data_IF_981345401054
#
_entry.id   IF_981345401054
#
_cell.length_a   1.000
_cell.length_b   1.000
_cell.length_c   1.000
_cell.angle_alpha   90.00
_cell.angle_beta   90.00
_cell.angle_gamma   90.00
#
_symmetry.space_group_name_H-M   'P 1'
#
loop_
_entity.id
_entity.type
_entity.pdbx_description
1 polymer ?
#
# COMPACT_ATOMS: atom_id res chain seq x y z
N UNK A 1 25.08 -24.17 -7.37
CA UNK A 1 24.66 -22.83 -8.45
C UNK A 1 25.68 -21.69 -8.31
N UNK A 2 25.96 -21.52 -9.41
CA UNK A 2 26.84 -20.39 -9.09
C UNK A 2 26.27 -18.97 -8.67
N UNK A 3 27.07 -17.64 -8.17
CA UNK A 3 26.84 -16.79 -7.75
C UNK A 3 25.61 -16.32 -8.78
N UNK A 4 26.15 -16.41 -10.09
CA UNK A 4 24.93 -15.52 -10.91
C UNK A 4 23.68 -16.08 -11.41
N UNK A 5 23.60 -17.57 -11.53
CA UNK A 5 22.45 -18.38 -11.36
C UNK A 5 21.59 -17.89 -10.02
N UNK A 6 22.34 -17.72 -8.58
CA UNK A 6 21.77 -17.38 -8.01
C UNK A 6 20.66 -15.67 -7.52
N UNK A 7 22.02 -15.21 -8.33
CA UNK A 7 20.77 -13.83 -8.39
C UNK A 7 19.88 -13.95 -9.11
N UNK A 8 19.45 -14.69 -10.35
CA UNK A 8 18.04 -14.49 -11.22
C UNK A 8 17.35 -15.65 -10.85
N UNK A 9 17.95 -16.84 -10.19
CA UNK A 9 16.86 -17.42 -9.16
C UNK A 9 15.92 -16.26 -8.04
N UNK A 10 16.94 -15.88 -6.86
CA UNK A 10 16.58 -14.65 -6.10
C UNK A 10 15.49 -13.85 -6.55
N UNK A 11 15.64 -13.25 -7.66
CA UNK A 11 15.01 -12.09 -8.12
C UNK A 11 13.49 -12.83 -8.91
N UNK A 12 13.61 -13.86 -9.39
CA UNK A 12 12.56 -15.11 -9.64
C UNK A 12 11.46 -15.41 -8.83
N UNK A 13 12.16 -15.78 -7.50
CA UNK A 13 11.76 -16.12 -6.63
C UNK A 13 10.48 -14.55 -5.66
N UNK A 14 11.44 -14.11 -5.73
CA UNK A 14 10.80 -12.55 -4.83
C UNK A 14 9.25 -12.01 -5.62
N UNK A 15 9.49 -11.95 -7.35
CA UNK A 15 8.37 -11.99 -8.21
C UNK A 15 7.40 -12.65 -7.97
N UNK A 16 7.80 -14.26 -7.54
CA UNK A 16 6.34 -15.16 -7.79
C UNK A 16 5.93 -15.09 -6.65
N UNK A 17 6.56 -14.85 -5.50
CA UNK A 17 6.32 -14.75 -3.91
C UNK A 17 5.47 -13.56 -3.79
N UNK A 18 5.65 -12.62 -4.57
CA UNK A 18 4.72 -11.23 -4.17
C UNK A 18 3.58 -11.81 -5.07
N UNK A 19 3.52 -11.85 -6.36
CA UNK A 19 2.23 -12.12 -7.15
C UNK A 19 1.60 -13.30 -6.10
N UNK A 20 1.52 -14.26 -5.98
CA UNK A 20 0.77 -15.38 -5.11
C UNK A 20 0.35 -14.38 -3.92
N UNK A 21 1.36 -14.11 -3.18
CA UNK A 21 0.64 -12.85 -1.87
C UNK A 21 -0.46 -11.91 -2.23
N UNK A 22 0.12 -11.37 -3.41
CA UNK A 22 -0.65 -10.44 -4.12
C UNK A 22 -2.37 -10.48 -4.54
N UNK A 23 -2.21 -11.74 -4.97
CA UNK A 23 -3.27 -12.46 -5.33
C UNK A 23 -4.00 -13.27 -4.38
N UNK A 24 -3.54 -13.33 -3.11
CA UNK A 24 -4.55 -13.59 -1.92
C UNK A 24 -4.79 -13.11 -1.01
N UNK A 25 -3.75 -11.61 -0.61
CA UNK A 25 -4.14 -11.42 0.55
C UNK A 25 -4.41 -9.39 -0.19
N UNK A 26 -4.52 -9.63 -1.44
CA UNK A 26 -5.41 -8.30 -2.21
C UNK A 26 -6.39 -8.42 -3.02
N UNK A 27 -6.08 -9.62 -3.58
CA UNK A 27 -7.64 -9.87 -4.85
C UNK A 27 -8.47 -11.23 -4.17
N UNK A 28 -8.07 -11.85 -3.01
CA UNK A 28 -8.91 -12.37 -2.24
C UNK A 28 -8.99 -14.09 -3.14
N UNK A 29 -7.78 -14.20 -3.97
CA UNK A 29 -7.96 -15.67 -4.79
C UNK A 29 -6.77 -16.41 -4.33
N UNK A 30 -7.01 -17.58 -4.31
CA UNK A 30 -5.72 -18.53 -3.85
C UNK A 30 -5.90 -19.64 -5.43
N UNK A 31 -3.90 -19.49 -5.59
CA UNK A 31 -3.69 -19.86 -6.66
C UNK A 31 -2.82 -20.70 -7.07
N UNK A 32 -2.60 -21.18 -5.48
CA UNK A 32 -1.34 -22.57 -4.89
C UNK A 32 -1.66 -22.62 -3.48
N UNK A 33 -1.10 -23.84 -2.87
CA UNK A 33 -1.41 -24.07 -2.03
C UNK A 33 -0.34 -23.38 -1.02
N UNK A 34 -0.97 -23.09 0.26
CA UNK A 34 -0.10 -22.76 1.71
C UNK A 34 1.61 -23.05 1.32
N UNK A 35 1.64 -24.59 1.64
CA UNK A 35 2.76 -25.41 2.00
C UNK A 35 3.64 -25.27 0.31
N UNK A 36 2.84 -24.66 -1.25
CA UNK A 36 3.71 -24.54 -2.00
C UNK A 36 4.20 -23.05 -1.75
N UNK A 37 3.73 -21.85 -1.41
CA UNK A 37 3.89 -20.97 -1.06
C UNK A 37 5.35 -20.62 -0.03
N UNK A 38 4.92 -21.60 1.12
CA UNK A 38 6.21 -21.80 2.44
C UNK A 38 7.08 -22.31 1.64
N UNK A 39 7.39 -23.03 0.70
CA UNK A 39 8.45 -24.06 0.17
C UNK A 39 9.03 -22.96 -0.86
N UNK A 40 8.42 -21.56 -1.93
CA UNK A 40 9.10 -20.96 -2.52
C UNK A 40 9.76 -19.68 -1.56
N UNK A 41 9.26 -19.46 -0.29
CA UNK A 41 9.48 -18.36 0.99
C UNK A 41 11.33 -19.05 0.91
N UNK A 42 10.94 -20.38 2.11
CA UNK A 42 12.05 -21.63 2.37
C UNK A 42 13.02 -21.50 1.37
N UNK A 43 13.22 -21.81 -0.14
CA UNK A 43 13.98 -21.98 -0.52
C UNK A 43 14.82 -20.39 -1.07
N UNK A 44 14.24 -18.79 -1.02
CA UNK A 44 14.44 -17.67 -1.22
C UNK A 44 15.02 -17.09 0.10
N UNK A 45 14.51 -17.66 1.30
CA UNK A 45 15.35 -17.16 2.68
C UNK A 45 17.26 -18.13 2.53
N UNK A 46 16.90 -19.29 2.16
CA UNK A 46 18.19 -20.44 2.26
C UNK A 46 19.15 -19.20 1.00
N UNK A 47 18.51 -19.28 -0.43
CA UNK A 47 19.71 -18.09 -0.86
C UNK A 47 19.52 -17.37 -0.80
N UNK A 48 18.80 -16.57 0.15
CA UNK A 48 19.81 -15.09 0.87
C UNK A 48 20.50 -15.45 1.77
N UNK A 49 20.31 -16.28 2.40
CA UNK A 49 21.43 -16.66 3.82
C UNK A 49 22.57 -17.32 3.30
N UNK A 50 22.84 -17.57 1.97
CA UNK A 50 23.71 -18.24 1.28
C UNK A 50 24.63 -16.91 0.52
N UNK A 51 23.99 -16.04 -0.07
CA UNK A 51 24.10 -14.78 -0.82
C UNK A 51 23.71 -13.72 0.03
N UNK A 52 24.24 -13.50 1.13
CA UNK A 52 23.92 -12.00 1.46
C UNK A 52 23.71 -10.83 1.11
N UNK A 53 24.78 -10.56 -0.06
CA UNK A 53 24.73 -9.26 -0.62
C UNK A 53 23.23 -9.17 -1.86
N UNK A 54 22.86 -9.95 -1.95
CA UNK A 54 21.20 -9.74 -2.46
C UNK A 54 20.18 -9.72 -2.31
N UNK A 55 20.57 -9.99 -0.44
CA UNK A 55 19.10 -9.18 0.45
C UNK A 55 18.47 -7.96 0.32
N UNK A 56 17.76 -7.50 -0.02
CA UNK A 56 16.55 -5.87 -0.79
C UNK A 56 15.81 -5.48 0.10
N UNK A 57 15.60 -4.37 0.92
CA UNK A 57 13.99 -3.97 1.66
C UNK A 57 13.43 -4.93 1.08
N UNK A 58 12.98 -5.16 0.10
CA UNK A 58 11.81 -5.14 -0.49
C UNK A 58 11.67 -6.47 -0.61
N UNK A 59 12.74 -7.92 -0.29
CA UNK A 59 12.61 -9.10 -0.32
C UNK A 59 11.12 -9.37 0.66
N UNK A 60 10.77 -10.89 0.31
CA UNK A 60 9.41 -10.91 0.98
C UNK A 60 10.17 -11.35 2.46
N UNK A 61 11.45 -11.81 2.43
CA UNK A 61 12.24 -12.08 3.98
C UNK A 61 11.95 -11.29 4.83
N UNK A 62 12.42 -10.27 4.51
CA UNK A 62 12.20 -8.71 5.10
C UNK A 62 11.09 -8.66 5.95
N UNK A 63 10.20 -9.38 5.80
CA UNK A 63 8.70 -8.92 6.88
C UNK A 63 8.65 -10.06 7.62
N UNK A 64 9.71 -10.00 8.70
CA UNK A 64 9.83 -10.19 10.12
C UNK A 64 9.80 -9.18 11.02
N UNK A 65 8.55 -9.80 12.06
CA UNK A 65 8.51 -8.46 13.22
C UNK A 65 9.84 -8.60 14.27
N UNK A 66 11.08 -7.78 13.96
CA UNK A 66 12.19 -7.95 14.75
C UNK A 66 11.95 -8.23 16.05
N UNK A 67 12.85 -7.59 16.79
CA UNK A 67 12.64 -7.17 18.11
C UNK A 67 11.59 -6.36 18.55
N UNK A 68 10.78 -6.01 19.67
CA UNK A 68 9.87 -5.36 20.40
C UNK A 68 10.94 -4.20 20.59
N UNK A 69 10.06 -2.57 20.06
CA UNK A 69 10.91 -1.57 20.17
C UNK A 69 10.84 -1.04 21.84
N UNK A 70 11.62 -0.37 22.34
CA UNK A 70 11.66 0.07 23.48
C UNK A 70 10.58 1.30 23.50
N UNK A 71 10.52 2.11 22.17
CA UNK A 71 9.38 3.43 22.09
C UNK A 71 9.44 3.42 20.50
N UNK A 72 8.30 4.03 20.30
CA UNK A 72 7.84 4.49 18.81
C UNK A 72 8.90 6.00 18.60
N UNK A 73 10.00 5.69 17.67
CA UNK A 73 10.12 7.04 17.18
C UNK A 73 8.84 8.16 16.57
N UNK A 74 8.97 9.35 16.26
CA UNK A 74 8.13 10.13 15.76
C UNK A 74 8.47 10.72 14.77
N UNK A 75 7.30 10.66 13.78
CA UNK A 75 7.81 11.06 12.27
C UNK A 75 6.44 12.57 11.82
N UNK A 76 7.41 13.30 11.15
CA UNK A 76 6.64 14.34 11.02
C UNK A 76 6.04 14.16 9.70
N UNK A 77 4.60 14.35 9.47
CA UNK A 77 4.02 14.29 8.30
C UNK A 77 4.42 15.16 6.79
N UNK A 78 4.61 14.52 5.74
CA UNK A 78 5.06 15.53 4.81
C UNK A 78 3.65 16.19 4.21
N UNK A 79 2.99 16.05 4.38
CA UNK A 79 1.35 16.61 4.62
C UNK A 79 0.31 16.02 5.81
N UNK A 80 -0.33 17.58 6.20
CA UNK A 80 -0.84 17.16 7.67
C UNK A 80 -2.52 16.19 6.94
N UNK A 81 -2.53 15.28 8.27
CA UNK A 81 -3.21 14.13 7.99
C UNK A 81 -4.94 14.68 8.92
N UNK A 82 -5.74 14.86 7.86
CA UNK A 82 -7.48 15.55 8.26
C UNK A 82 -8.06 14.42 8.81
N UNK A 83 -9.52 15.01 9.76
CA UNK A 83 -9.96 14.67 10.53
C UNK A 83 -11.20 14.73 8.96
N UNK A 84 -12.39 13.98 8.89
CA UNK A 84 -13.50 14.21 8.71
C UNK A 84 -14.49 15.25 9.07
N UNK A 85 -15.47 15.77 9.17
CA UNK A 85 -16.63 15.92 9.86
C UNK A 85 -18.07 14.53 9.92
N UNK A 86 -18.45 14.75 11.10
CA UNK A 86 -19.29 13.69 11.41
C UNK A 86 -20.76 14.35 10.94
N UNK A 87 -21.71 13.25 10.13
CA UNK A 87 -23.62 13.27 10.04
C UNK A 87 -24.16 12.21 10.37
N UNK A 88 -24.89 12.56 11.07
CA UNK A 88 -25.60 11.54 12.03
C UNK A 88 -27.23 11.22 11.54
N UNK A 89 -27.61 12.72 10.64
CA UNK A 89 -29.03 12.26 10.16
C UNK A 89 -28.59 13.09 8.86
N UNK A 90 -30.09 12.54 8.34
CA UNK A 90 -29.93 13.03 6.63
C UNK A 90 -29.91 14.75 6.35
N UNK A 91 -30.71 15.39 7.52
CA UNK A 91 -30.68 16.42 7.41
C UNK A 91 -29.10 17.53 7.51
N UNK A 92 -28.35 16.64 8.84
CA UNK A 92 -26.83 17.02 8.73
C UNK A 92 -25.92 17.31 7.38
N UNK A 93 -26.47 15.92 6.72
CA UNK A 93 -26.09 15.87 5.01
C UNK A 93 -26.30 17.24 4.14
N UNK A 94 -27.78 17.35 4.08
CA UNK A 94 -28.30 18.70 2.92
C UNK A 94 -27.56 19.77 3.54
N UNK A 95 -27.44 20.14 5.08
CA UNK A 95 -27.02 21.18 5.34
C UNK A 95 -25.49 21.21 5.13
N UNK A 96 -24.90 20.57 4.86
CA UNK A 96 -23.64 19.59 4.58
C UNK A 96 -23.59 20.55 2.96
N UNK A 97 -24.41 19.63 2.38
CA UNK A 97 -24.38 20.12 0.57
C UNK A 97 -24.98 21.65 0.41
N UNK A 98 -25.81 22.30 1.35
CA UNK A 98 -26.19 23.25 0.65
C UNK A 98 -25.09 24.66 1.32
N UNK A 99 -23.97 24.27 2.53
CA UNK A 99 -22.78 24.80 2.42
C UNK A 99 -21.81 24.57 1.86
N UNK A 100 -21.68 23.76 1.17
CA UNK A 100 -21.19 23.66 -0.37
C UNK A 100 -21.00 24.30 -1.50
N UNK A 101 -22.85 24.19 -1.72
CA UNK A 101 -23.35 24.84 -3.09
C UNK A 101 -22.76 26.46 -2.78
N UNK A 102 -23.02 26.88 -1.91
CA UNK A 102 -23.16 28.69 -1.46
C UNK A 102 -21.46 28.86 -1.53
N UNK A 103 -20.23 28.06 -1.90
CA UNK A 103 -19.01 27.96 -2.21
C UNK A 103 -18.93 28.18 -3.46
N UNK A 104 -19.62 27.33 -4.62
CA UNK A 104 -19.78 27.07 -5.90
C UNK A 104 -20.38 27.90 -7.03
N UNK A 105 -20.08 28.17 -7.97
CA UNK A 105 -21.25 28.82 -9.08
C UNK A 105 -22.15 27.81 -9.58
N UNK A 106 -23.21 28.20 -9.90
CA UNK A 106 -24.48 27.09 -10.73
C UNK A 106 -23.76 26.41 -11.22
N UNK A 107 -22.86 26.63 -12.35
CA UNK A 107 -22.69 25.64 -13.29
C UNK A 107 -21.41 24.60 -12.68
N UNK A 108 -20.86 25.40 -11.42
CA UNK A 108 -19.71 23.94 -10.60
C UNK A 108 -20.57 23.05 -9.98
N UNK A 109 -21.67 23.70 -9.47
CA UNK A 109 -22.30 23.02 -8.85
C UNK A 109 -23.53 21.81 -9.31
N UNK A 110 -23.75 21.76 -10.80
CA UNK A 110 -24.37 21.04 -11.32
C UNK A 110 -23.04 19.75 -12.11
N UNK A 111 -22.10 20.07 -11.66
CA UNK A 111 -21.11 18.96 -11.82
C UNK A 111 -20.45 18.46 -10.89
N UNK A 112 -21.00 18.76 -9.90
CA UNK A 112 -20.65 17.90 -8.32
C UNK A 112 -20.78 16.42 -8.61
N UNK A 113 -20.04 15.42 -8.40
CA UNK A 113 -20.74 14.19 -8.43
C UNK A 113 -19.50 13.60 -6.82
N UNK A 114 -20.44 12.95 -6.17
CA UNK A 114 -19.87 12.02 -5.09
C UNK A 114 -19.28 10.98 -5.16
N UNK A 115 -18.04 10.30 -4.57
CA UNK A 115 -17.85 9.09 -4.30
C UNK A 115 -18.44 8.80 -3.00
N UNK A 116 -19.04 7.70 -2.77
CA UNK A 116 -19.06 7.11 -1.36
C UNK A 116 -18.17 6.06 -1.01
N UNK A 117 -17.38 5.92 0.47
CA UNK A 117 -17.17 4.50 0.89
C UNK A 117 -17.34 3.98 2.50
N UNK A 118 -17.45 3.18 2.59
CA UNK A 118 -17.42 2.40 3.60
C UNK A 118 -16.52 3.48 4.94
N UNK A 119 -16.94 3.58 5.76
CA UNK A 119 -15.91 4.05 6.78
C UNK A 119 -15.39 3.00 7.64
N UNK A 120 -13.86 2.64 7.13
CA UNK A 120 -13.53 1.55 8.03
C UNK A 120 -13.41 1.77 9.53
N UNK A 121 -13.88 0.83 10.74
CA UNK A 121 -13.15 1.15 11.83
C UNK A 121 -11.77 0.57 12.17
N UNK A 122 -10.52 1.72 12.28
CA UNK A 122 -9.80 0.89 12.42
C UNK A 122 -8.17 2.38 12.42
N UNK A 123 -7.17 2.22 12.54
CA UNK A 123 -6.19 3.29 12.76
C UNK A 123 -5.83 3.70 11.12
N UNK A 124 -6.07 4.59 10.89
CA UNK A 124 -4.85 5.58 9.77
C UNK A 124 -3.62 5.74 10.30
N UNK A 125 -2.83 5.02 8.92
CA UNK A 125 -1.88 4.79 8.68
C UNK A 125 -1.19 5.39 7.08
N UNK A 126 -0.22 6.14 7.51
CA UNK A 126 0.86 6.94 6.19
C UNK A 126 1.71 5.46 5.78
N UNK A 127 1.61 5.38 4.35
CA UNK A 127 2.82 4.66 3.74
C UNK A 127 3.57 5.21 2.60
N UNK A 128 4.94 5.96 3.11
CA UNK A 128 5.82 6.92 2.21
C UNK A 128 6.32 5.73 1.44
N UNK A 129 6.56 5.99 -0.19
CA UNK A 129 7.59 5.04 -0.60
C UNK A 129 8.46 5.91 -1.25
N UNK A 130 9.68 5.37 -1.30
CA UNK A 130 11.04 6.29 -1.98
C UNK A 130 11.15 5.09 -3.52
N UNK A 131 10.87 5.66 -4.28
CA UNK A 131 11.52 4.97 -5.93
C UNK A 131 10.39 3.39 -5.57
N UNK A 132 9.28 3.41 -5.66
CA UNK A 132 8.30 2.43 -5.58
C UNK A 132 8.55 1.38 -4.24
N UNK A 133 10.21 1.79 -3.33
CA UNK A 133 10.40 0.83 -2.25
C UNK A 133 9.21 1.88 -0.66
N UNK A 134 8.83 0.68 -0.28
CA UNK A 134 8.22 0.84 1.16
C UNK A 134 9.32 1.39 2.46
N UNK A 135 9.24 2.74 2.34
CA UNK A 135 10.79 3.16 3.22
C UNK A 135 10.20 3.68 4.83
N UNK A 136 8.81 4.20 5.30
CA UNK A 136 8.20 4.38 6.77
C UNK A 136 7.16 4.46 6.20
N UNK A 137 6.59 4.02 7.45
CA UNK A 137 4.80 3.54 7.55
C UNK A 137 4.89 4.21 9.31
N UNK A 138 3.96 5.30 9.00
CA UNK A 138 3.68 6.33 10.41
C UNK A 138 1.88 6.26 10.85
N UNK A 139 1.75 5.85 12.11
CA UNK A 139 0.33 6.38 12.77
C UNK A 139 -0.01 7.68 12.36
N UNK A 140 -1.18 8.32 12.62
CA UNK A 140 -1.78 9.53 12.69
C UNK A 140 -1.33 10.27 13.22
N UNK A 141 -1.00 9.73 14.61
CA UNK A 141 -1.04 10.81 15.97
C UNK A 141 -1.78 11.89 16.02
N UNK A 142 -1.77 13.01 15.86
CA UNK A 142 -2.27 14.20 15.97
C UNK A 142 -2.42 15.27 14.54
N UNK A 143 -2.39 14.35 13.51
CA UNK A 143 -2.34 14.65 12.31
C UNK A 143 -1.23 15.09 11.68
N UNK A 144 -0.10 15.93 12.20
CA UNK A 144 0.88 16.25 11.44
C UNK A 144 2.55 15.56 12.19
N UNK A 145 1.91 14.98 13.54
CA UNK A 145 3.29 14.11 13.76
C UNK A 145 2.62 12.42 14.46
N UNK A 146 3.44 11.92 14.15
CA UNK A 146 3.05 10.09 13.95
C UNK A 146 3.82 9.61 14.89
N UNK A 147 4.03 8.19 15.04
CA UNK A 147 4.67 7.50 15.29
C UNK A 147 5.14 6.46 14.13
N UNK A 148 6.51 6.18 14.05
CA UNK A 148 7.13 5.23 13.25
C UNK A 148 7.15 3.61 13.61
N UNK A 149 5.77 3.41 12.39
CA UNK A 149 5.76 1.53 13.01
C UNK A 149 5.50 1.03 11.71
N UNK A 150 6.76 1.13 10.70
CA UNK A 150 7.50 0.43 9.51
C UNK A 150 7.87 -0.94 9.80
N UNK A 151 7.82 -1.24 10.74
CA UNK A 151 8.41 -2.82 11.17
C UNK A 151 7.44 -3.63 11.04
N UNK A 152 6.13 -3.00 11.67
CA UNK A 152 5.21 -3.52 12.12
C UNK A 152 4.22 -3.70 10.80
N UNK A 153 4.02 -2.59 10.22
CA UNK A 153 4.00 -2.27 8.92
C UNK A 153 4.03 -3.32 7.80
N UNK A 154 5.31 -3.35 7.43
CA UNK A 154 5.98 -5.06 6.70
C UNK A 154 5.63 -6.24 7.35
N UNK A 155 4.78 -6.53 8.32
CA UNK A 155 4.35 -7.77 8.55
C UNK A 155 3.24 -7.73 8.05
N UNK A 156 2.02 -7.13 7.82
CA UNK A 156 1.02 -6.73 7.11
C UNK A 156 1.22 -7.14 5.50
N UNK A 157 0.46 -8.42 5.55
CA UNK A 157 1.05 -9.39 4.07
C UNK A 157 0.41 -8.23 2.82
N UNK A 158 -1.06 -7.66 3.02
CA UNK A 158 -1.46 -6.94 1.81
C UNK A 158 -0.75 -5.82 1.87
N UNK A 159 -0.16 -5.28 2.76
CA UNK A 159 0.88 -3.74 2.51
C UNK A 159 2.19 -4.35 1.95
N UNK A 160 2.26 -3.46 0.52
CA UNK A 160 3.52 -4.23 -0.78
C UNK A 160 4.73 -3.51 0.16
N UNK A 161 5.52 -4.58 -0.17
CA UNK A 161 7.46 -3.97 -0.15
C UNK A 161 7.70 -2.84 -1.14
N UNK A 162 7.05 -3.40 -2.33
CA UNK A 162 7.41 -2.55 -3.92
C UNK A 162 6.51 -2.41 -4.35
N UNK A 163 5.96 -0.77 -4.74
CA UNK A 163 4.83 -0.67 -5.90
C UNK A 163 5.56 -1.28 -7.00
N UNK A 164 4.33 -1.78 -7.65
CA UNK A 164 4.62 -2.14 -8.95
C UNK A 164 4.85 -0.54 -10.33
N UNK A 165 5.50 -1.31 -11.08
CA UNK A 165 5.88 0.04 -12.03
C UNK A 165 4.70 0.29 -12.76
N UNK A 166 5.02 1.56 -13.24
CA UNK A 166 4.24 2.67 -13.81
C UNK A 166 2.89 1.76 -15.00
N UNK A 167 3.97 0.84 -15.66
CA UNK A 167 3.41 0.70 -17.45
C UNK A 167 2.27 -0.87 -16.28
N UNK A 168 2.49 -1.46 -15.55
CA UNK A 168 1.91 -2.63 -15.62
C UNK A 168 0.71 -1.94 -14.30
N UNK A 169 0.82 -0.72 -13.10
CA UNK A 169 -0.48 -0.30 -12.77
C UNK A 169 -1.12 0.42 -13.97
N UNK A 170 -0.99 1.15 -15.17
CA UNK A 170 -1.66 0.89 -16.29
C UNK A 170 -2.54 -0.07 -17.13
N UNK A 171 -1.56 -1.32 -16.99
CA UNK A 171 -2.25 -2.27 -17.96
C UNK A 171 -2.92 -2.53 -17.27
N UNK A 172 -2.99 -2.63 -15.61
CA UNK A 172 -4.34 -3.39 -15.08
C UNK A 172 -5.53 -2.25 -14.70
N UNK A 173 -4.79 -0.90 -14.87
CA UNK A 173 -6.12 0.14 -14.88
C UNK A 173 -6.91 0.06 -15.95
N UNK A 174 -6.04 -0.24 -16.97
CA UNK A 174 -6.82 -1.00 -18.44
C UNK A 174 -7.86 -1.67 -18.32
N UNK A 175 -7.23 -3.21 -17.83
CA UNK A 175 -8.35 -4.65 -17.81
C UNK A 175 -9.34 -4.25 -16.98
N UNK A 176 -9.37 -3.38 -15.80
CA UNK A 176 -10.47 -2.72 -15.20
C UNK A 176 -11.67 -1.47 -15.58
N UNK A 177 -11.11 -1.51 -16.41
CA UNK A 177 -11.88 -0.38 -17.49
C UNK A 177 -11.77 0.29 -16.73
N UNK A 178 -10.80 0.94 -15.86
CA UNK A 178 -10.89 2.42 -15.41
C UNK A 178 -9.90 3.18 -16.21
N UNK A 179 -10.69 3.84 -17.64
CA UNK A 179 -10.11 4.30 -18.54
C UNK A 179 -9.94 5.79 -18.10
N UNK A 180 -10.96 6.86 -17.34
CA UNK A 180 -10.41 8.00 -16.92
C UNK A 180 -9.24 8.44 -15.65
N UNK A 181 -9.11 7.31 -15.10
CA UNK A 181 -7.75 7.22 -14.10
C UNK A 181 -6.26 6.94 -15.43
N UNK A 182 -6.66 5.97 -16.13
CA UNK A 182 -5.22 5.93 -16.74
C UNK A 182 -5.04 7.08 -17.91
N UNK A 183 -6.26 7.70 -18.12
CA UNK A 183 -6.14 9.24 -19.02
C UNK A 183 -5.33 10.25 -17.87
N UNK A 184 -5.50 10.37 -16.68
CA UNK A 184 -5.27 11.97 -15.91
C UNK A 184 -3.30 11.33 -15.40
N UNK A 185 -3.20 9.70 -15.47
CA UNK A 185 -1.67 9.23 -15.41
C UNK A 185 -0.99 9.64 -16.35
N UNK A 186 -1.79 9.27 -17.65
CA UNK A 186 -0.99 9.79 -18.52
C UNK A 186 -0.23 10.70 -19.14
N UNK A 187 -1.21 12.12 -18.29
CA UNK A 187 -1.47 13.27 -18.75
C UNK A 187 -0.40 14.45 -17.76
N UNK A 188 0.22 13.67 -16.68
CA UNK A 188 1.32 13.88 -15.82
C UNK A 188 2.44 13.51 -16.11
#
# INVERSE_FOLDING_TARGET
MTKKEAKKRIEKLKKLIDYYRYLYHVLDKEAISASALDSLKKELFNLEQKYPEFITPDSPTQRIGGKPLDKFEKVKHPQPMLSFNDAFSQEDIKDWLERNKKLLTPKEFKKIDFYCEPKMDGLAIELIYENGIFKTGSTRGNGLIGENVTQNLKTIESVPLRLKDLKEAISYLEKKKLKKIVQTIKER
#
